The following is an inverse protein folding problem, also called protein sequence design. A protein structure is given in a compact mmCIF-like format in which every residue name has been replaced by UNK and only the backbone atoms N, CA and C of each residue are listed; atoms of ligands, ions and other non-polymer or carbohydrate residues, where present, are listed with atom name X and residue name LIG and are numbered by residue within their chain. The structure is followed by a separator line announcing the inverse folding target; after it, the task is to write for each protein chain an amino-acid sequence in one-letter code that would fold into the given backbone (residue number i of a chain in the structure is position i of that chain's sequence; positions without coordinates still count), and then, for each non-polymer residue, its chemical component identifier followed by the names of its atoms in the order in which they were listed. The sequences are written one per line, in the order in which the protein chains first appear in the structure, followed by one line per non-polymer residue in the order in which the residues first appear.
data_IF_168473490580
#
_entry.id   IF_168473490580
#
_cell.length_a   1.000
_cell.length_b   1.000
_cell.length_c   1.000
_cell.angle_alpha   90.00
_cell.angle_beta   90.00
_cell.angle_gamma   90.00
#
_symmetry.space_group_name_H-M   'P 1'
#
loop_
_entity.id
_entity.type
_entity.pdbx_description
1 polymer ?
#
# COMPACT_ATOMS: atom_id res chain seq x y z
N UNK A 1 -29.22 -46.30 0.23
CA UNK A 1 -29.20 -44.92 -0.64
C UNK A 1 -28.60 -43.78 0.35
N UNK A 2 -27.40 -43.27 -0.51
CA UNK A 2 -26.46 -42.35 0.07
C UNK A 2 -27.16 -41.03 0.41
N UNK A 3 -26.83 -40.30 1.73
CA UNK A 3 -26.94 -39.28 1.73
C UNK A 3 -25.80 -38.30 1.25
N UNK A 4 -26.55 -37.80 0.22
CA UNK A 4 -25.56 -36.72 -0.68
C UNK A 4 -25.42 -35.42 0.51
N UNK A 5 -24.32 -35.34 0.69
CA UNK A 5 -23.93 -34.50 1.42
C UNK A 5 -23.42 -33.46 0.66
N UNK A 6 -24.54 -31.90 0.68
CA UNK A 6 -23.97 -31.27 -0.70
C UNK A 6 -22.58 -30.62 0.24
N UNK A 7 -21.27 -31.30 -0.58
CA UNK A 7 -19.56 -30.29 -0.11
C UNK A 7 -20.12 -28.88 -1.11
N UNK A 8 -21.12 -27.99 -0.61
CA UNK A 8 -20.76 -26.75 -1.27
C UNK A 8 -20.47 -26.43 0.24
N UNK A 9 -19.36 -26.64 0.22
CA UNK A 9 -18.61 -25.74 1.29
C UNK A 9 -18.06 -24.30 0.14
N UNK A 10 -19.00 -23.12 0.25
CA UNK A 10 -19.32 -22.16 -0.17
C UNK A 10 -17.76 -21.71 -1.20
N UNK A 11 -17.59 -21.83 -2.22
CA UNK A 11 -16.95 -21.26 -3.63
C UNK A 11 -16.56 -19.66 -2.62
N UNK A 12 -15.04 -19.75 -1.86
CA UNK A 12 -14.48 -18.91 -1.36
C UNK A 12 -15.30 -17.03 -1.85
N UNK A 13 -15.60 -16.82 -0.68
CA UNK A 13 -16.30 -15.54 -0.88
C UNK A 13 -14.72 -14.42 -1.40
N UNK A 14 -14.58 -14.16 -2.37
CA UNK A 14 -13.52 -13.00 -2.56
C UNK A 14 -13.56 -11.73 -1.62
N UNK A 15 -12.83 -11.85 -0.47
CA UNK A 15 -12.70 -10.26 -0.04
C UNK A 15 -12.57 -9.24 -0.89
N UNK A 16 -13.94 -8.30 -1.54
CA UNK A 16 -13.67 -6.98 -2.05
C UNK A 16 -13.82 -5.99 -0.85
N UNK A 17 -12.43 -4.86 -0.68
CA UNK A 17 -12.09 -3.77 -0.05
C UNK A 17 -12.36 -2.57 -0.97
N UNK A 18 -13.05 -1.61 -0.36
CA UNK A 18 -12.50 0.04 -0.72
C UNK A 18 -11.27 -0.06 -0.36
N UNK A 19 -10.49 1.04 -1.24
CA UNK A 19 -9.52 1.63 -1.21
C UNK A 19 -9.40 2.35 0.53
N UNK A 20 -10.19 2.71 1.24
CA UNK A 20 -10.14 3.24 2.24
C UNK A 20 -10.21 2.20 3.28
N UNK A 21 -10.92 0.37 3.20
CA UNK A 21 -11.01 -0.16 3.88
C UNK A 21 -10.21 -0.79 4.27
N UNK A 22 -8.94 -0.68 3.37
CA UNK A 22 -7.78 -1.42 2.60
C UNK A 22 -6.67 -0.50 3.70
N UNK A 23 -6.68 1.19 3.30
CA UNK A 23 -6.03 2.10 4.15
C UNK A 23 -6.15 1.55 5.56
N UNK A 24 -7.39 2.11 6.25
CA UNK A 24 -7.95 1.64 7.73
C UNK A 24 -6.75 0.51 8.05
N UNK A 25 -6.98 -0.62 6.80
CA UNK A 25 -6.85 -2.16 7.89
C UNK A 25 -5.35 -2.01 7.52
N UNK A 26 -4.66 -1.18 6.88
CA UNK A 26 -3.02 -1.10 6.62
C UNK A 26 -2.34 -0.57 7.62
N UNK A 27 -3.23 0.49 8.08
CA UNK A 27 -3.00 1.72 9.49
C UNK A 27 -2.94 1.09 10.57
N UNK A 28 -4.28 0.25 10.96
CA UNK A 28 -4.22 -0.15 12.42
C UNK A 28 -3.33 -1.35 12.23
N UNK A 29 -3.11 -2.16 11.53
CA UNK A 29 -2.16 -3.18 11.56
C UNK A 29 -0.46 -2.78 11.58
N UNK A 30 -0.38 -1.76 10.79
CA UNK A 30 1.40 -1.35 11.41
C UNK A 30 1.17 -0.20 12.80
N UNK A 31 0.23 0.16 13.25
CA UNK A 31 -0.26 1.13 14.41
C UNK A 31 -0.02 -0.34 15.85
N UNK A 32 -0.48 -1.45 15.25
CA UNK A 32 -0.45 -2.51 16.35
C UNK A 32 0.96 -3.09 16.25
N UNK A 33 1.88 -3.41 15.21
CA UNK A 33 2.86 -3.60 15.10
C UNK A 33 4.17 -2.79 15.76
N UNK A 34 3.94 -1.26 15.43
CA UNK A 34 4.77 -0.67 15.46
C UNK A 34 4.46 0.60 16.41
N UNK A 35 4.26 0.91 17.74
CA UNK A 35 4.03 1.12 18.74
C UNK A 35 4.13 2.81 18.66
N UNK A 36 5.04 2.99 18.07
CA UNK A 36 5.64 4.23 17.93
C UNK A 36 6.43 4.93 16.08
N UNK A 37 7.04 6.02 15.98
CA UNK A 37 6.78 6.25 14.82
C UNK A 37 7.55 5.51 13.80
N UNK A 38 7.07 4.92 12.90
CA UNK A 38 8.07 4.06 11.82
C UNK A 38 8.15 4.97 10.37
N UNK A 39 9.91 5.19 9.99
CA UNK A 39 10.05 5.74 8.80
C UNK A 39 10.24 4.97 8.02
N UNK A 40 10.09 5.19 6.86
CA UNK A 40 10.66 4.15 5.52
C UNK A 40 12.08 5.10 4.80
N UNK A 41 13.04 3.95 5.03
CA UNK A 41 13.99 5.16 4.00
C UNK A 41 14.27 4.25 2.48
N UNK A 42 14.69 5.06 1.47
CA UNK A 42 14.66 4.78 0.76
C UNK A 42 15.10 6.25 -0.89
N UNK A 43 15.46 6.41 -1.51
CA UNK A 43 15.73 7.19 -2.79
C UNK A 43 14.46 7.66 -3.04
N UNK A 44 14.06 9.15 -3.21
CA UNK A 44 13.07 9.50 -4.45
C UNK A 44 13.70 9.67 -5.65
N UNK A 45 12.54 9.07 -6.52
CA UNK A 45 12.50 8.94 -8.07
C UNK A 45 11.07 9.26 -8.39
N UNK A 46 10.89 9.28 -10.00
CA UNK A 46 10.09 10.21 -10.48
C UNK A 46 9.34 11.40 -9.96
N UNK A 47 9.85 11.83 -9.09
CA UNK A 47 9.18 13.49 -8.86
C UNK A 47 8.61 14.24 -9.69
N UNK A 48 7.16 14.63 -9.55
CA UNK A 48 6.53 15.61 -10.00
C UNK A 48 5.44 16.53 -9.39
N UNK A 49 5.50 17.71 -9.81
CA UNK A 49 4.08 18.39 -8.92
C UNK A 49 3.10 18.33 -10.17
N UNK A 50 2.19 18.34 -9.91
CA UNK A 50 0.43 18.28 -10.46
C UNK A 50 0.11 19.73 -10.23
N UNK A 51 -0.58 20.05 -11.30
CA UNK A 51 -1.61 21.89 -11.43
C UNK A 51 -2.47 21.09 -9.99
N UNK A 52 -3.06 20.40 -9.42
CA UNK A 52 -3.36 20.65 -8.37
C UNK A 52 -2.90 21.07 -7.25
N UNK A 53 -1.35 21.33 -7.58
CA UNK A 53 -0.16 21.08 -6.25
C UNK A 53 -0.13 19.90 -5.38
N UNK A 54 -0.60 19.04 -6.01
CA UNK A 54 -0.27 17.51 -5.36
C UNK A 54 1.27 17.33 -5.65
N UNK A 55 1.96 16.67 -4.99
CA UNK A 55 3.41 15.79 -5.49
C UNK A 55 2.89 14.57 -5.50
N UNK A 56 3.66 13.64 -6.39
CA UNK A 56 3.81 12.44 -6.36
C UNK A 56 5.26 11.87 -6.82
N UNK A 57 5.83 10.77 -6.31
CA UNK A 57 6.82 10.67 -6.82
C UNK A 57 7.22 8.44 -5.98
N UNK A 58 7.87 8.22 -6.50
CA UNK A 58 8.09 6.48 -6.07
C UNK A 58 9.11 6.90 -4.65
N UNK A 59 9.13 6.65 -3.89
CA UNK A 59 10.34 6.00 -3.31
C UNK A 59 11.03 4.70 -3.53
N UNK A 60 12.32 4.37 -3.48
CA UNK A 60 12.95 3.40 -4.47
C UNK A 60 13.79 2.75 -3.67
N UNK A 61 14.33 1.46 -3.59
CA UNK A 61 15.26 1.01 -2.35
C UNK A 61 16.64 1.62 -3.25
N UNK A 62 17.82 1.97 -2.94
CA UNK A 62 19.05 2.37 -3.49
C UNK A 62 19.57 1.41 -3.90
N UNK A 63 20.14 1.66 -5.08
CA UNK A 63 21.19 0.62 -5.54
C UNK A 63 22.41 1.56 -6.15
N UNK A 64 23.77 0.73 -5.29
CA UNK A 64 25.10 1.29 -5.26
C UNK A 64 25.49 -0.03 -6.63
N UNK A 65 25.28 -0.31 -7.41
CA UNK A 65 25.24 -1.16 -8.41
C UNK A 65 25.11 -0.24 -9.94
N UNK A 66 25.62 0.55 -10.60
CA UNK A 66 24.85 0.93 -11.87
C UNK A 66 24.25 -0.06 -12.92
N UNK A 67 22.48 0.03 -13.20
CA UNK A 67 22.27 -0.64 -14.28
C UNK A 67 21.47 -2.17 -13.79
N UNK A 68 21.55 -1.66 -12.46
CA UNK A 68 20.83 -2.83 -11.73
C UNK A 68 19.25 -2.60 -11.54
N UNK A 69 17.95 -3.22 -11.93
CA UNK A 69 16.75 -3.13 -11.35
C UNK A 69 16.55 -2.57 -10.43
N UNK A 70 15.58 -1.77 -9.99
CA UNK A 70 14.80 -1.54 -8.44
C UNK A 70 14.16 -3.08 -7.99
N UNK A 71 14.80 -3.21 -6.77
CA UNK A 71 14.40 -4.20 -5.86
C UNK A 71 12.94 -3.71 -5.52
N UNK A 72 12.65 -2.98 -5.05
CA UNK A 72 10.90 -2.59 -3.99
C UNK A 72 11.49 -1.25 -4.46
N UNK A 73 9.73 -0.41 -4.77
CA UNK A 73 8.97 0.39 -4.91
C UNK A 73 7.85 0.77 -4.16
N UNK A 74 7.61 1.92 -3.63
CA UNK A 74 6.18 2.55 -3.13
C UNK A 74 5.79 3.40 -4.10
N UNK A 75 5.00 4.04 -4.73
CA UNK A 75 4.12 5.20 -4.70
C UNK A 75 3.32 5.91 -4.07
N UNK A 76 3.96 6.99 -4.02
CA UNK A 76 3.51 7.93 -3.18
C UNK A 76 2.88 9.55 -3.24
N UNK A 77 1.68 9.44 -3.08
CA UNK A 77 0.94 11.06 -3.10
C UNK A 77 1.05 11.99 -1.82
N UNK A 78 1.55 12.74 -2.07
CA UNK A 78 1.52 14.35 -1.19
C UNK A 78 0.17 15.28 -1.78
N UNK A 79 -0.83 15.02 -1.18
CA UNK A 79 -1.76 15.90 -0.90
C UNK A 79 -1.29 17.72 -0.86
N UNK A 80 -2.57 18.14 -1.36
CA UNK A 80 -2.28 19.52 -0.72
C UNK A 80 -3.05 20.15 0.06
N UNK A 81 -2.65 20.87 1.79
CA UNK A 81 -3.12 20.91 2.35
C UNK A 81 -3.12 19.54 3.68
N UNK A 82 -3.52 20.05 4.76
CA UNK A 82 -3.58 19.19 6.10
C UNK A 82 -4.89 18.17 6.03
N UNK A 83 -4.63 17.31 4.68
CA UNK A 83 -5.39 16.11 4.79
C UNK A 83 -4.85 15.51 6.15
N UNK A 84 -5.76 14.78 7.35
CA UNK A 84 -5.10 13.95 8.01
C UNK A 84 -5.01 12.38 6.73
N UNK A 85 -4.29 12.07 7.15
CA UNK A 85 -3.99 10.71 6.22
C UNK A 85 -4.99 9.76 6.63
N UNK A 86 -5.55 9.23 5.98
CA UNK A 86 -5.92 7.59 6.85
C UNK A 86 -5.22 6.40 7.78
#
# INVERSE_FOLDING_TARGET
MAEYTDDTMSDGEVLVLTVDDLAHLVGDGLATLFPGSLWVEGQVSSFHDARSGHAYFDRVEPSDVPGRAVGAKFSVALFKGNRAGV
#
